data_IF_523596853507
#
_entry.id   IF_523596853507
#
_cell.length_a   1.000
_cell.length_b   1.000
_cell.length_c   1.000
_cell.angle_alpha   90.00
_cell.angle_beta   90.00
_cell.angle_gamma   90.00
#
_symmetry.space_group_name_H-M   'P 1'
#
loop_
_entity.id
_entity.type
_entity.pdbx_description
1 polymer ?
#
# COMPACT_ATOMS: atom_id res chain seq x y z
N UNK A 1 -0.26 -1.13 -54.38
CA UNK A 1 -0.86 0.20 -53.54
C UNK A 1 -2.15 0.27 -52.98
N UNK A 2 -2.84 -0.77 -51.67
CA UNK A 2 -3.55 -0.91 -51.09
C UNK A 2 -3.78 -0.03 -49.55
N UNK A 3 -4.82 0.74 -49.61
CA UNK A 3 -5.39 1.29 -48.73
C UNK A 3 -5.80 0.96 -47.51
N UNK A 4 -5.06 0.69 -46.36
CA UNK A 4 -6.11 0.06 -45.55
C UNK A 4 -7.03 1.00 -44.48
N UNK A 5 -8.21 0.74 -44.69
CA UNK A 5 -9.11 1.64 -43.69
C UNK A 5 -9.10 1.15 -42.45
N UNK A 6 -8.40 2.60 -41.56
CA UNK A 6 -9.01 2.97 -40.13
C UNK A 6 -11.20 2.37 -39.82
N UNK A 7 -10.89 1.28 -39.11
CA UNK A 7 -12.35 1.00 -38.52
C UNK A 7 -12.32 1.82 -37.23
N UNK A 8 -12.83 2.71 -36.96
CA UNK A 8 -13.16 3.48 -36.26
C UNK A 8 -14.28 3.08 -35.01
N UNK A 9 -13.44 2.90 -33.42
CA UNK A 9 -14.11 1.92 -32.95
C UNK A 9 -15.01 2.82 -32.16
N UNK A 10 -16.47 2.28 -31.89
CA UNK A 10 -17.66 3.12 -31.01
C UNK A 10 -17.21 3.34 -29.14
N UNK A 11 -17.66 4.77 -29.67
CA UNK A 11 -17.55 5.42 -28.06
C UNK A 11 -18.55 4.96 -26.73
N UNK A 12 -17.57 4.02 -26.05
CA UNK A 12 -17.92 3.10 -24.94
C UNK A 12 -18.52 3.65 -24.04
N UNK A 13 -20.55 3.83 -24.18
CA UNK A 13 -21.52 3.71 -23.34
C UNK A 13 -20.99 4.24 -21.90
N UNK A 14 -20.77 5.40 -21.30
CA UNK A 14 -21.32 6.00 -20.23
C UNK A 14 -22.38 5.04 -18.89
N UNK A 15 -21.49 4.09 -18.57
CA UNK A 15 -22.46 3.93 -17.47
C UNK A 15 -22.31 4.81 -16.50
N UNK A 16 -23.77 5.44 -16.72
CA UNK A 16 -24.17 6.42 -15.20
C UNK A 16 -24.24 5.33 -14.22
N UNK A 17 -23.43 5.84 -13.04
CA UNK A 17 -23.85 4.57 -11.37
C UNK A 17 -24.97 5.31 -11.04
N UNK A 18 -26.23 4.87 -11.15
CA UNK A 18 -27.71 5.18 -10.73
C UNK A 18 -26.69 5.21 -9.17
N UNK A 19 -27.32 5.89 -8.26
CA UNK A 19 -26.77 6.18 -7.14
C UNK A 19 -28.01 5.03 -6.58
N UNK A 20 -28.00 3.91 -6.15
CA UNK A 20 -28.95 3.44 -5.34
C UNK A 20 -29.10 3.46 -4.29
N UNK A 21 -29.91 4.69 -3.89
CA UNK A 21 -30.95 4.53 -2.89
C UNK A 21 -30.94 3.45 -1.67
N UNK A 22 -29.78 2.79 -0.86
CA UNK A 22 -29.87 1.70 -0.37
C UNK A 22 -31.46 2.51 1.00
N UNK A 23 -32.32 2.25 0.58
CA UNK A 23 -33.47 2.62 1.61
C UNK A 23 -33.66 0.98 2.40
N UNK A 24 -33.39 0.79 3.54
CA UNK A 24 -33.93 0.44 4.42
C UNK A 24 -34.24 -1.43 3.80
N UNK A 25 -33.79 -2.19 5.04
CA UNK A 25 -33.73 -3.85 5.42
C UNK A 25 -33.75 -3.13 6.77
N UNK A 26 -34.41 -2.75 7.53
CA UNK A 26 -34.39 -2.88 9.00
C UNK A 26 -35.09 -4.39 9.40
N UNK A 27 -34.48 -4.81 10.04
CA UNK A 27 -34.27 -5.78 10.54
C UNK A 27 -34.62 -5.42 12.19
N UNK A 28 -35.84 -5.00 12.49
CA UNK A 28 -35.64 -5.15 14.38
C UNK A 28 -35.21 -6.19 15.25
N UNK A 29 -33.67 -5.78 16.16
CA UNK A 29 -34.08 -6.56 17.79
C UNK A 29 -33.13 -5.77 18.13
N UNK A 30 -33.73 -4.82 19.49
CA UNK A 30 -32.69 -3.37 19.57
C UNK A 30 -32.67 -2.26 18.72
N UNK A 31 -33.22 -0.95 19.22
CA UNK A 31 -32.60 0.23 18.42
C UNK A 31 -31.40 1.04 19.23
N UNK A 32 -30.66 0.17 19.16
CA UNK A 32 -29.40 -0.14 20.08
C UNK A 32 -28.24 1.05 18.92
N UNK A 33 -27.65 2.04 19.03
CA UNK A 33 -26.74 2.27 18.40
C UNK A 33 -24.81 1.07 18.42
N UNK A 34 -25.12 0.21 18.38
CA UNK A 34 -23.98 -0.79 18.99
C UNK A 34 -22.48 0.07 18.06
N UNK A 35 -22.45 0.89 17.35
CA UNK A 35 -21.46 1.36 16.28
C UNK A 35 -20.97 2.72 17.15
N UNK A 36 -21.85 3.67 17.64
CA UNK A 36 -21.56 4.65 18.26
C UNK A 36 -21.31 4.49 20.04
N UNK A 37 -21.74 3.42 21.00
CA UNK A 37 -21.69 2.81 21.79
C UNK A 37 -20.90 1.93 22.05
N UNK A 38 -19.54 1.22 21.17
CA UNK A 38 -18.95 0.38 21.14
C UNK A 38 -17.74 1.27 21.00
N UNK A 39 -17.66 2.77 20.02
CA UNK A 39 -16.34 3.50 20.00
C UNK A 39 -16.36 4.30 21.28
N UNK A 40 -17.48 4.26 22.16
CA UNK A 40 -17.20 4.92 23.57
C UNK A 40 -16.68 3.91 24.44
N UNK A 41 -17.02 2.92 24.38
CA UNK A 41 -16.43 1.55 25.21
C UNK A 41 -14.61 1.21 24.56
N UNK A 42 -14.64 1.37 23.89
CA UNK A 42 -12.97 1.53 22.84
C UNK A 42 -12.27 2.81 23.47
N UNK A 43 -12.76 4.25 23.25
CA UNK A 43 -12.47 5.29 23.76
C UNK A 43 -11.90 5.51 25.57
N UNK A 44 -13.18 4.57 26.16
CA UNK A 44 -12.90 4.63 27.93
C UNK A 44 -11.91 3.67 27.88
N UNK A 45 -11.37 2.66 27.21
CA UNK A 45 -10.29 1.81 27.29
C UNK A 45 -8.99 2.24 27.34
N UNK A 46 -9.03 2.89 26.40
CA UNK A 46 -7.80 3.84 25.66
C UNK A 46 -6.79 4.75 26.96
N UNK A 47 -5.66 3.71 27.75
CA UNK A 47 -4.91 4.83 28.84
C UNK A 47 -4.74 6.00 28.05
N UNK A 48 -4.78 6.59 29.10
CA UNK A 48 -3.78 8.16 28.94
C UNK A 48 -2.05 7.53 28.35
N UNK A 49 -1.57 7.57 27.34
CA UNK A 49 0.07 7.78 27.34
C UNK A 49 0.26 6.35 26.31
N UNK A 50 1.11 5.54 26.57
CA UNK A 50 2.08 4.82 25.95
C UNK A 50 0.94 3.59 26.05
N UNK A 51 0.34 2.63 25.22
CA UNK A 51 -0.36 1.15 25.65
C UNK A 51 0.04 0.49 23.80
N UNK A 52 -0.04 -0.94 24.21
CA UNK A 52 -0.20 -2.03 23.47
C UNK A 52 -1.71 -1.98 22.72
N UNK A 53 -2.01 -1.68 21.68
CA UNK A 53 -3.76 -1.58 20.70
C UNK A 53 -3.82 -2.90 21.12
N UNK A 54 -2.91 -3.79 21.23
CA UNK A 54 -3.78 -5.82 21.04
C UNK A 54 -3.87 -6.01 22.49
N UNK A 55 -3.52 -5.50 22.98
CA UNK A 55 -3.84 -5.92 24.66
C UNK A 55 -5.04 -5.32 25.33
N UNK A 56 -5.00 -3.92 25.15
CA UNK A 56 -6.32 -3.13 25.41
C UNK A 56 -7.15 -3.63 24.62
N UNK A 57 -7.01 -3.85 23.55
CA UNK A 57 -8.48 -4.88 22.48
C UNK A 57 -8.76 -6.06 23.03
N UNK A 58 -7.78 -6.75 23.71
CA UNK A 58 -8.17 -8.24 24.47
C UNK A 58 -8.99 -8.10 25.63
N UNK A 59 -8.09 -7.25 26.55
CA UNK A 59 -8.75 -6.64 27.74
C UNK A 59 -9.97 -5.79 27.93
N UNK A 60 -9.97 -5.16 26.70
CA UNK A 60 -11.57 -4.64 26.33
C UNK A 60 -12.61 -5.95 26.05
N UNK A 61 -12.43 -6.73 24.89
CA UNK A 61 -13.17 -7.75 24.84
C UNK A 61 -13.48 -8.59 25.94
N UNK A 62 -12.64 -8.58 26.60
CA UNK A 62 -12.89 -9.80 28.08
C UNK A 62 -13.85 -9.15 29.15
N UNK A 63 -13.61 -7.62 28.77
CA UNK A 63 -14.37 -7.09 29.56
C UNK A 63 -15.92 -7.26 29.39
N UNK A 64 -16.01 -6.47 28.12
CA UNK A 64 -17.33 -6.67 27.19
C UNK A 64 -18.38 -8.79 27.34
N UNK A 65 -17.24 -8.94 27.40
CA UNK A 65 -17.76 -10.53 27.77
C UNK A 65 -18.47 -11.01 28.71
N UNK A 66 -18.00 -10.27 29.95
CA UNK A 66 -18.75 -10.29 31.48
C UNK A 66 -19.84 -9.12 31.14
N UNK A 67 -19.61 -8.00 30.91
CA UNK A 67 -20.40 -6.75 31.46
C UNK A 67 -21.32 -6.33 30.54
N UNK A 68 -21.35 -6.88 29.28
CA UNK A 68 -22.04 -6.00 28.43
C UNK A 68 -22.03 -7.52 26.78
N UNK A 69 -22.57 -8.54 27.17
CA UNK A 69 -22.30 -9.03 25.94
C UNK A 69 -22.76 -9.31 24.66
N UNK A 70 -24.18 -8.44 24.59
CA UNK A 70 -24.90 -7.94 23.51
C UNK A 70 -23.82 -7.29 22.88
N UNK A 71 -23.74 -5.89 23.23
CA UNK A 71 -22.69 -4.84 22.82
C UNK A 71 -21.65 -5.51 21.63
N UNK A 72 -21.29 -6.45 22.38
CA UNK A 72 -19.74 -7.40 21.61
C UNK A 72 -20.38 -7.99 20.64
N UNK A 73 -21.32 -8.76 20.75
CA UNK A 73 -22.68 -9.51 19.51
C UNK A 73 -22.74 -8.82 18.32
N UNK A 74 -23.47 -7.43 19.11
CA UNK A 74 -24.03 -6.97 17.70
C UNK A 74 -23.23 -5.56 17.28
N UNK A 75 -22.30 -5.01 18.03
CA UNK A 75 -21.05 -4.63 17.02
C UNK A 75 -20.15 -5.67 16.05
N UNK A 76 -19.89 -6.65 16.65
CA UNK A 76 -19.05 -7.76 15.53
C UNK A 76 -19.73 -8.24 14.30
N UNK A 77 -21.63 -8.46 14.42
CA UNK A 77 -22.11 -8.51 13.91
C UNK A 77 -22.22 -7.77 12.22
N UNK A 78 -21.84 -6.31 12.53
CA UNK A 78 -22.11 -5.21 12.03
C UNK A 78 -20.94 -5.29 11.60
N UNK A 79 -19.70 -5.32 12.42
CA UNK A 79 -18.12 -4.82 11.55
C UNK A 79 -17.67 -6.38 10.47
N UNK A 80 -19.03 -7.81 11.07
CA UNK A 80 -17.89 -8.93 10.56
C UNK A 80 -17.79 -8.66 8.95
N UNK A 81 -18.02 -8.18 7.98
CA UNK A 81 -18.58 -8.08 6.27
C UNK A 81 -17.01 -7.44 6.46
N UNK A 82 -17.13 -6.19 6.88
CA UNK A 82 -15.81 -5.08 6.85
C UNK A 82 -14.46 -6.40 7.32
N UNK A 83 -14.09 -6.67 8.07
CA UNK A 83 -13.48 -7.45 8.49
C UNK A 83 -12.97 -8.76 7.57
N UNK A 84 -13.86 -9.00 7.89
CA UNK A 84 -13.86 -10.39 6.10
C UNK A 84 -13.37 -10.42 5.23
N UNK A 85 -13.66 -9.03 4.69
CA UNK A 85 -13.41 -8.33 3.37
C UNK A 85 -11.88 -8.23 3.51
N UNK A 86 -11.28 -7.64 4.28
CA UNK A 86 -9.82 -7.02 4.80
C UNK A 86 -8.87 -8.49 4.78
N UNK A 87 -9.35 -9.99 5.63
CA UNK A 87 -8.65 -10.76 5.50
C UNK A 87 -8.91 -11.48 4.35
N UNK A 88 -9.61 -11.57 3.60
CA UNK A 88 -9.61 -12.07 2.24
C UNK A 88 -8.66 -11.18 1.37
N UNK A 89 -8.91 -9.67 1.14
CA UNK A 89 -8.03 -9.01 0.43
C UNK A 89 -6.16 -9.19 0.88
N UNK A 90 -5.88 -9.18 2.33
CA UNK A 90 -4.80 -9.40 3.17
C UNK A 90 -4.14 -11.44 2.20
N UNK A 91 -5.33 -12.22 2.23
CA UNK A 91 -4.84 -13.29 1.22
C UNK A 91 -4.48 -13.39 0.40
N UNK A 92 -5.59 -12.77 -0.70
CA UNK A 92 -5.46 -12.06 -1.80
C UNK A 92 -4.14 -11.63 -2.30
N UNK A 93 -3.49 -10.80 -1.24
CA UNK A 93 -2.46 -9.91 -1.38
C UNK A 93 -1.63 -10.86 -0.99
N UNK A 94 -1.08 -11.04 -0.17
CA UNK A 94 -0.37 -12.21 0.18
C UNK A 94 -0.16 -13.55 -0.18
N UNK A 95 -0.95 -14.19 -1.59
CA UNK A 95 -0.84 -15.17 -2.37
C UNK A 95 -0.04 -14.57 -3.91
N UNK A 96 -0.43 -13.31 -3.90
CA UNK A 96 -0.12 -12.63 -4.90
C UNK A 96 1.58 -11.99 -4.42
N UNK A 97 1.77 -11.78 -3.54
CA UNK A 97 3.04 -11.61 -2.98
C UNK A 97 3.96 -12.77 -3.36
N UNK A 98 3.42 -14.10 -2.60
CA UNK A 98 4.32 -15.02 -2.14
C UNK A 98 4.07 -15.55 -3.71
N UNK A 99 3.38 -15.40 -4.42
CA UNK A 99 3.36 -16.09 -6.22
C UNK A 99 4.84 -15.04 -6.78
N UNK A 100 4.63 -13.42 -6.63
CA UNK A 100 5.59 -12.60 -7.17
C UNK A 100 7.15 -13.09 -6.44
N UNK A 101 7.51 -13.29 -5.46
CA UNK A 101 8.58 -13.73 -4.40
C UNK A 101 8.89 -15.31 -4.94
N UNK A 102 7.91 -16.45 -4.56
CA UNK A 102 7.98 -17.46 -4.73
C UNK A 102 8.51 -17.80 -6.40
N UNK A 103 8.30 -17.16 -7.29
CA UNK A 103 7.32 -17.44 -8.94
C UNK A 103 9.32 -17.50 -8.94
N UNK A 104 10.24 -16.26 -8.92
CA UNK A 104 11.16 -16.29 -9.47
C UNK A 104 12.30 -17.41 -8.87
N UNK A 105 12.15 -17.72 -7.09
CA UNK A 105 12.59 -18.70 -6.86
C UNK A 105 12.25 -20.97 -7.59
N UNK A 106 10.92 -20.37 -8.04
CA UNK A 106 10.33 -21.49 -8.49
C UNK A 106 10.90 -21.82 -9.73
N UNK A 107 10.59 -20.88 -10.69
CA UNK A 107 10.79 -20.19 -11.83
C UNK A 107 13.07 -20.67 -11.97
N UNK A 108 13.72 -20.40 -11.52
CA UNK A 108 14.91 -20.25 -10.92
C UNK A 108 15.59 -21.99 -10.75
N UNK A 109 14.62 -22.59 -9.55
CA UNK A 109 14.51 -23.97 -9.63
C UNK A 109 14.19 -25.17 -10.67
N UNK A 110 13.39 -24.55 -11.31
CA UNK A 110 12.49 -25.10 -12.43
C UNK A 110 13.69 -24.90 -13.66
N UNK A 111 14.33 -24.06 -13.88
CA UNK A 111 15.05 -23.49 -14.80
C UNK A 111 16.47 -23.87 -14.36
N UNK A 112 16.85 -24.44 -13.35
CA UNK A 112 17.98 -25.30 -12.99
C UNK A 112 18.07 -26.21 -13.22
N UNK A 113 16.70 -27.10 -13.04
CA UNK A 113 16.60 -28.43 -13.34
C UNK A 113 16.40 -28.74 -14.77
N UNK A 114 15.85 -27.97 -15.50
CA UNK A 114 15.85 -27.94 -16.68
C UNK A 114 17.69 -27.39 -17.87
N UNK A 115 17.66 -26.61 -17.17
CA UNK A 115 19.37 -26.40 -17.21
C UNK A 115 20.30 -27.62 -17.45
N UNK A 116 20.04 -28.45 -16.07
CA UNK A 116 20.53 -29.56 -16.09
C UNK A 116 20.13 -30.65 -16.87
N UNK A 117 19.11 -30.56 -17.44
CA UNK A 117 18.14 -31.50 -18.45
C UNK A 117 18.77 -31.27 -19.92
N UNK A 118 18.70 -30.42 -20.31
CA UNK A 118 18.65 -29.42 -21.89
C UNK A 118 19.68 -28.25 -21.82
N UNK A 119 20.15 -28.20 -20.67
CA UNK A 119 21.31 -27.27 -21.05
C UNK A 119 20.97 -25.62 -21.59
N UNK A 120 19.63 -25.54 -21.46
CA UNK A 120 19.05 -24.22 -21.73
C UNK A 120 19.56 -22.96 -20.97
N UNK A 121 20.50 -21.69 -21.19
CA UNK A 121 21.15 -21.06 -20.19
C UNK A 121 20.19 -20.01 -20.46
N UNK A 122 19.13 -20.01 -21.33
CA UNK A 122 18.41 -18.86 -21.35
C UNK A 122 17.46 -18.01 -20.03
N UNK A 123 17.27 -19.48 -19.66
CA UNK A 123 15.68 -19.34 -18.84
C UNK A 123 16.22 -18.63 -17.27
N UNK A 124 17.64 -18.75 -17.16
CA UNK A 124 18.34 -17.97 -16.12
C UNK A 124 19.03 -16.91 -15.95
N UNK A 125 18.48 -16.09 -17.68
CA UNK A 125 19.56 -14.88 -18.01
C UNK A 125 18.28 -13.54 -17.83
N UNK A 126 19.33 -12.50 -16.94
CA UNK A 126 19.00 -11.50 -16.11
C UNK A 126 18.82 -10.82 -17.23
N UNK A 127 18.93 -10.70 -18.54
CA UNK A 127 18.26 -10.08 -19.88
C UNK A 127 16.74 -10.63 -20.07
N UNK A 128 16.02 -11.64 -19.28
CA UNK A 128 14.70 -11.72 -19.21
C UNK A 128 14.05 -10.92 -18.15
N UNK A 129 14.50 -10.22 -17.35
CA UNK A 129 13.67 -9.23 -16.33
C UNK A 129 12.99 -8.39 -17.10
N UNK A 130 11.80 -7.86 -16.68
CA UNK A 130 11.31 -6.74 -17.11
C UNK A 130 11.50 -5.44 -16.24
N UNK A 131 11.31 -4.66 -16.94
CA UNK A 131 11.40 -3.14 -16.15
C UNK A 131 10.44 -2.36 -16.51
N UNK A 132 9.80 -1.12 -15.65
CA UNK A 132 9.15 -0.02 -16.86
C UNK A 132 9.64 0.91 -16.81
N UNK A 133 9.60 0.92 -18.54
CA UNK A 133 10.85 1.80 -19.05
C UNK A 133 10.51 3.66 -19.39
N UNK A 134 8.85 3.92 -19.69
CA UNK A 134 8.42 5.18 -19.21
C UNK A 134 7.20 5.51 -18.51
N UNK A 135 6.75 6.79 -18.78
CA UNK A 135 5.87 7.18 -18.38
C UNK A 135 4.42 6.52 -18.20
N UNK A 136 4.49 5.98 -19.22
CA UNK A 136 2.86 5.05 -19.58
C UNK A 136 3.03 3.96 -19.09
N UNK A 137 3.81 3.51 -18.13
CA UNK A 137 4.00 2.14 -17.41
C UNK A 137 4.37 1.50 -18.64
N UNK A 138 5.16 1.44 -19.68
CA UNK A 138 5.42 0.42 -20.63
C UNK A 138 6.40 -0.88 -20.41
N UNK A 139 6.66 -1.97 -19.94
CA UNK A 139 6.89 -3.07 -19.72
C UNK A 139 7.69 -3.80 -20.57
N UNK A 140 8.95 -4.03 -20.35
CA UNK A 140 9.94 -4.08 -21.48
C UNK A 140 11.46 -5.54 -21.10
N UNK A 141 11.44 -5.97 -21.24
CA UNK A 141 12.49 -6.77 -20.90
C UNK A 141 14.19 -6.42 -21.05
N UNK A 142 14.99 -6.70 -20.23
CA UNK A 142 16.19 -6.32 -20.42
C UNK A 142 16.98 -6.05 -21.12
N UNK A 143 16.75 -7.77 -22.70
CA UNK A 143 17.22 -7.80 -23.42
C UNK A 143 16.47 -7.01 -24.61
N UNK A 144 15.76 -6.37 -24.53
CA UNK A 144 15.46 -5.31 -25.21
C UNK A 144 14.88 -3.94 -25.37
N UNK A 145 15.94 -3.33 -24.12
CA UNK A 145 16.05 -2.06 -23.73
C UNK A 145 17.18 -1.57 -24.72
N UNK A 146 16.42 -0.18 -24.81
CA UNK A 146 17.40 0.53 -25.62
C UNK A 146 18.03 1.48 -24.13
N UNK A 147 19.16 2.27 -24.59
CA UNK A 147 20.02 3.08 -23.23
C UNK A 147 18.65 3.70 -22.73
N UNK A 148 17.85 4.70 -23.73
CA UNK A 148 16.86 5.46 -22.93
C UNK A 148 16.43 4.78 -21.81
N UNK A 149 15.68 3.69 -22.12
CA UNK A 149 15.33 2.85 -21.19
C UNK A 149 15.99 2.72 -20.03
N UNK A 150 17.13 2.00 -19.78
CA UNK A 150 18.11 1.94 -19.19
C UNK A 150 17.91 3.33 -18.23
N UNK A 151 18.31 4.71 -19.06
CA UNK A 151 18.67 5.42 -18.68
C UNK A 151 17.07 6.10 -17.47
N UNK A 152 16.16 5.69 -17.72
CA UNK A 152 14.81 6.36 -17.05
C UNK A 152 15.11 5.42 -16.04
N UNK A 153 14.96 4.06 -15.84
CA UNK A 153 14.72 3.05 -14.57
C UNK A 153 16.22 3.10 -13.89
N UNK A 154 17.21 3.77 -14.08
CA UNK A 154 18.05 4.09 -13.04
C UNK A 154 17.41 5.62 -12.59
N UNK A 155 17.21 6.28 -13.24
CA UNK A 155 16.26 7.83 -12.74
C UNK A 155 15.62 7.40 -12.11
N UNK A 156 14.81 6.64 -11.80
CA UNK A 156 13.90 6.33 -11.32
C UNK A 156 14.24 5.61 -9.67
N UNK A 157 15.57 4.63 -10.26
CA UNK A 157 16.05 4.34 -8.67
C UNK A 157 17.17 5.51 -8.15
N UNK A 158 17.62 6.27 -8.55
CA UNK A 158 17.89 7.52 -8.06
C UNK A 158 17.04 8.53 -7.63
N UNK A 159 15.86 8.28 -7.78
CA UNK A 159 15.00 9.10 -7.23
C UNK A 159 14.19 8.49 -5.76
N UNK A 160 13.72 7.13 -5.99
CA UNK A 160 14.13 6.19 -4.61
C UNK A 160 14.35 6.17 -3.53
N UNK A 161 16.18 6.85 -3.93
CA UNK A 161 17.54 6.35 -3.39
C UNK A 161 17.68 7.86 -2.73
N UNK A 162 17.16 8.99 -3.87
CA UNK A 162 17.35 10.25 -2.99
C UNK A 162 16.20 10.91 -1.45
N UNK A 163 14.95 9.92 -2.23
CA UNK A 163 14.02 9.80 -1.09
C UNK A 163 14.25 9.73 -0.02
N UNK A 164 14.42 8.18 0.15
CA UNK A 164 15.25 7.34 1.43
C UNK A 164 16.44 7.72 1.78
N UNK A 165 17.05 8.82 1.54
CA UNK A 165 18.33 9.39 1.71
C UNK A 165 17.56 10.55 2.81
N UNK A 166 17.06 11.46 2.21
CA UNK A 166 16.60 12.80 2.79
C UNK A 166 15.69 11.96 4.04
N UNK A 167 14.80 11.31 3.95
CA UNK A 167 13.97 10.50 4.86
C UNK A 167 15.32 10.60 5.98
N UNK A 168 15.77 9.60 5.75
CA UNK A 168 17.65 9.29 6.83
C UNK A 168 18.07 10.63 7.53
N UNK A 169 18.04 10.99 6.79
CA UNK A 169 18.61 12.16 7.36
C UNK A 169 17.93 13.22 8.03
N UNK A 170 16.62 13.65 7.74
CA UNK A 170 15.53 13.75 8.68
C UNK A 170 15.54 13.33 10.22
N UNK A 171 14.86 12.07 9.85
CA UNK A 171 14.99 11.36 11.36
C UNK A 171 16.39 11.31 12.15
N UNK A 172 17.67 11.58 11.66
CA UNK A 172 18.82 11.25 11.74
C UNK A 172 19.50 13.01 12.59
N UNK A 173 17.82 14.39 12.44
CA UNK A 173 18.27 15.32 12.33
C UNK A 173 17.28 15.37 14.14
N UNK A 174 16.28 15.07 13.65
CA UNK A 174 15.28 14.93 14.72
C UNK A 174 16.02 13.91 15.81
N UNK A 175 16.53 12.89 15.50
CA UNK A 175 17.56 12.12 16.71
C UNK A 175 18.76 12.86 17.73
N UNK A 176 18.80 13.45 16.32
CA UNK A 176 19.96 14.49 17.70
C UNK A 176 19.67 15.42 18.44
N UNK A 177 18.61 15.84 17.96
CA UNK A 177 17.88 17.41 18.60
C UNK A 177 17.26 16.82 19.84
N UNK A 178 16.13 15.55 19.98
CA UNK A 178 15.58 15.24 20.86
C UNK A 178 16.64 14.47 22.06
N UNK A 179 17.60 13.95 21.44
CA UNK A 179 18.32 13.44 22.16
C UNK A 179 17.91 11.87 23.07
N UNK A 180 17.90 11.58 24.29
CA UNK A 180 17.25 10.56 24.76
C UNK A 180 15.41 10.79 25.31
N UNK A 181 15.01 12.08 25.21
CA UNK A 181 13.93 12.33 25.34
C UNK A 181 12.98 12.11 23.74
N UNK A 182 11.49 11.85 24.09
CA UNK A 182 10.58 11.76 23.51
C UNK A 182 10.20 12.87 22.64
N UNK A 183 9.71 12.44 21.36
CA UNK A 183 9.79 13.74 20.36
C UNK A 183 8.65 14.66 20.67
N UNK A 184 7.68 14.39 21.29
CA UNK A 184 6.20 15.33 21.89
C UNK A 184 6.64 16.15 22.82
N UNK A 185 7.76 15.96 23.38
CA UNK A 185 8.64 17.00 24.85
C UNK A 185 9.44 18.03 24.48
N UNK A 186 10.40 17.74 22.99
CA UNK A 186 10.93 18.73 22.29
C UNK A 186 10.21 19.28 21.09
N UNK A 187 9.04 18.69 20.36
CA UNK A 187 8.51 19.25 19.22
C UNK A 187 6.59 19.67 19.42
N UNK A 188 6.10 20.66 18.98
CA UNK A 188 5.30 20.47 19.07
C UNK A 188 4.64 19.51 17.53
N UNK A 189 3.42 19.32 17.16
CA UNK A 189 2.96 18.45 16.09
C UNK A 189 3.28 19.81 15.00
N UNK A 190 2.96 20.67 14.82
CA UNK A 190 2.92 21.44 13.87
C UNK A 190 3.97 22.25 13.29
N UNK A 191 4.90 21.64 14.48
CA UNK A 191 7.00 22.34 14.64
C UNK A 191 6.96 20.65 13.50
N UNK A 192 6.59 19.35 14.54
CA UNK A 192 7.06 18.92 13.99
C UNK A 192 6.73 18.48 11.93
N UNK A 193 5.58 18.35 11.82
CA UNK A 193 5.03 18.71 10.52
C UNK A 193 5.51 19.90 9.64
N UNK A 194 5.84 21.08 10.17
CA UNK A 194 6.91 21.94 9.03
C UNK A 194 8.08 21.56 8.82
N UNK A 195 8.96 20.76 10.20
CA UNK A 195 10.28 20.31 9.66
C UNK A 195 10.13 19.36 8.45
N UNK A 196 9.27 18.17 8.79
CA UNK A 196 9.22 17.40 7.65
C UNK A 196 8.79 17.72 6.20
N UNK A 197 7.47 18.92 6.31
CA UNK A 197 7.26 19.65 4.72
C UNK A 197 8.63 20.20 4.13
N UNK A 198 9.54 20.41 5.05
CA UNK A 198 10.97 21.06 4.44
C UNK A 198 11.88 20.96 3.48
N UNK A 199 11.96 19.19 4.24
CA UNK A 199 12.57 18.00 3.70
C UNK A 199 11.88 17.49 2.80
N UNK A 200 10.36 17.01 2.52
CA UNK A 200 10.15 16.16 1.37
C UNK A 200 9.13 17.05 0.63
N UNK A 201 9.18 18.20 0.90
CA UNK A 201 8.28 18.87 -0.54
C UNK A 201 9.57 19.96 -1.29
N UNK A 202 10.48 19.95 -0.86
CA UNK A 202 11.60 20.11 -1.70
C UNK A 202 11.85 19.38 -2.78
N UNK A 203 10.48 18.69 -3.64
CA UNK A 203 10.35 17.65 -4.88
C UNK A 203 11.60 18.47 -5.49
N UNK A 204 11.95 17.76 -6.70
CA UNK A 204 13.06 17.99 -7.92
C UNK A 204 12.53 19.32 -8.51
N UNK A 205 13.21 20.24 -8.36
CA UNK A 205 13.45 21.15 -8.65
C UNK A 205 13.49 21.36 -9.97
N UNK A 206 12.34 21.80 -10.99
CA UNK A 206 11.90 21.98 -12.45
C UNK A 206 13.20 21.80 -13.27
N UNK A 207 13.92 20.91 -13.72
CA UNK A 207 15.02 20.41 -14.40
C UNK A 207 14.58 21.76 -15.64
N UNK A 208 14.92 22.90 -16.13
CA UNK A 208 14.65 23.67 -17.42
C UNK A 208 14.87 22.71 -18.35
N UNK A 209 14.11 22.51 -18.98
CA UNK A 209 14.01 21.82 -20.29
C UNK A 209 14.69 22.33 -21.57
N UNK A 210 15.65 21.96 -21.74
CA UNK A 210 16.74 22.05 -22.62
C UNK A 210 15.86 23.24 -24.04
N UNK A 211 15.83 24.08 -24.23
CA UNK A 211 15.28 24.55 -25.84
C UNK A 211 15.94 24.25 -26.83
N UNK A 212 15.01 23.64 -27.36
CA UNK A 212 15.54 22.61 -28.87
C UNK A 212 16.25 24.10 -29.71
#
# INVERSE_FOLDING_TARGET
MQKAGHQRRPAGTTLLNSPQERKGRVTSVTDRDFIAEMQQAVEAAIPEGDYVASVVAADLVDRLRVEDPELLAGWLHLKAPVILADVVARRSNSKRQTARVGAPRRAFAEAARSFTTDGDVRVLSPFAAEYVVDEANTRRAVANMTADDCRFVAAKYEDAARISKLEAAFHRAVAKKIGGRVVGEVFTEEQYLEMYRSVTQQGPRAVPRAAA
#
